data_IF_133440842593
#
_entry.id   IF_133440842593
#
_cell.length_a   1.000
_cell.length_b   1.000
_cell.length_c   1.000
_cell.angle_alpha   90.00
_cell.angle_beta   90.00
_cell.angle_gamma   90.00
#
_symmetry.space_group_name_H-M   'P 1'
#
loop_
_entity.id
_entity.type
_entity.pdbx_description
1 polymer ?
#
# COMPACT_ATOMS: atom_id res chain seq x y z
N UNK A 1 -47.37 -13.57 -44.30
CA UNK A 1 -46.17 -13.97 -43.64
C UNK A 1 -45.85 -12.40 -42.74
N UNK A 2 -45.90 -12.53 -41.62
CA UNK A 2 -46.20 -11.82 -40.98
C UNK A 2 -44.34 -11.92 -39.13
N UNK A 3 -43.62 -11.26 -39.48
CA UNK A 3 -42.25 -11.06 -38.67
C UNK A 3 -42.63 -10.05 -37.71
N UNK A 4 -42.14 -11.04 -36.18
CA UNK A 4 -42.15 -10.57 -35.32
C UNK A 4 -41.22 -9.97 -35.05
N UNK A 5 -41.17 -8.68 -34.59
CA UNK A 5 -39.78 -8.21 -34.07
C UNK A 5 -39.92 -8.14 -32.38
N UNK A 6 -39.57 -9.25 -31.60
CA UNK A 6 -38.76 -9.05 -30.19
C UNK A 6 -38.30 -8.11 -29.66
N UNK A 7 -38.61 -6.80 -29.40
CA UNK A 7 -38.12 -5.62 -28.25
C UNK A 7 -37.88 -6.64 -26.99
N UNK A 8 -36.73 -7.04 -26.90
CA UNK A 8 -36.16 -7.03 -25.84
C UNK A 8 -35.51 -6.06 -24.70
N UNK A 9 -35.63 -5.92 -23.38
CA UNK A 9 -35.70 -5.01 -22.20
C UNK A 9 -33.46 -4.56 -22.62
N UNK A 10 -33.40 -3.13 -22.86
CA UNK A 10 -32.13 -3.03 -22.57
C UNK A 10 -32.34 -2.75 -21.12
N UNK A 11 -31.56 -4.08 -20.40
CA UNK A 11 -31.40 -3.70 -18.53
C UNK A 11 -30.07 -2.64 -18.88
N UNK A 12 -30.56 -1.84 -18.23
CA UNK A 12 -29.87 -0.39 -18.07
C UNK A 12 -28.62 -0.95 -16.84
N UNK A 13 -27.40 -1.60 -17.19
CA UNK A 13 -26.47 -1.83 -16.01
C UNK A 13 -26.12 -0.50 -15.38
N UNK A 14 -26.13 -0.15 -13.97
CA UNK A 14 -25.45 0.65 -13.46
C UNK A 14 -24.02 0.24 -13.60
N UNK A 15 -23.74 1.42 -14.72
CA UNK A 15 -22.14 1.66 -14.64
C UNK A 15 -21.47 1.61 -12.98
N UNK A 16 -21.15 1.13 -12.56
CA UNK A 16 -19.97 1.28 -11.68
C UNK A 16 -19.34 2.45 -11.59
N UNK A 17 -19.40 3.75 -11.20
CA UNK A 17 -18.78 4.48 -11.43
C UNK A 17 -17.77 4.75 -10.65
N UNK A 18 -15.87 4.56 -11.24
CA UNK A 18 -14.62 3.76 -10.72
C UNK A 18 -15.23 5.23 -9.99
N UNK A 19 -15.19 5.21 -8.60
CA UNK A 19 -15.11 6.33 -7.51
C UNK A 19 -13.29 6.74 -8.04
N UNK A 20 -13.40 7.94 -8.13
CA UNK A 20 -11.75 8.58 -7.94
C UNK A 20 -11.64 8.46 -6.58
N UNK A 21 -10.48 7.51 -6.45
CA UNK A 21 -9.79 7.73 -4.83
C UNK A 21 -9.23 8.52 -4.82
N UNK A 22 -10.11 9.99 -3.48
CA UNK A 22 -9.41 10.83 -3.58
C UNK A 22 -8.09 10.72 -1.91
N UNK A 23 -7.12 10.17 -2.30
CA UNK A 23 -6.02 9.98 -1.19
C UNK A 23 -6.58 11.22 0.15
N UNK A 24 -6.36 10.68 1.03
CA UNK A 24 -6.31 12.27 2.30
C UNK A 24 -5.17 13.16 2.07
N UNK A 25 -5.32 14.63 2.85
CA UNK A 25 -4.48 14.99 2.40
C UNK A 25 -3.10 14.78 3.96
N UNK A 26 -1.68 15.32 3.17
CA UNK A 26 -0.78 14.97 3.69
C UNK A 26 -0.92 14.91 5.43
N UNK A 27 -1.70 16.15 5.77
CA UNK A 27 -2.17 16.56 7.75
C UNK A 27 -2.52 15.45 7.99
N UNK A 28 -3.85 15.20 7.12
CA UNK A 28 -4.54 13.94 7.76
C UNK A 28 -3.96 12.55 8.06
N UNK A 29 -2.72 12.36 6.98
CA UNK A 29 -2.29 11.34 7.04
C UNK A 29 -0.98 11.35 8.25
N UNK A 30 -0.52 12.20 8.68
CA UNK A 30 0.00 12.50 9.92
C UNK A 30 -0.33 12.48 10.95
N UNK A 31 -1.68 13.08 11.51
CA UNK A 31 -2.95 13.02 12.13
C UNK A 31 -3.05 11.43 12.97
N UNK A 32 -3.62 10.52 11.61
CA UNK A 32 -3.88 9.23 11.47
C UNK A 32 -2.44 8.42 12.24
N UNK A 33 -1.57 8.38 11.67
CA UNK A 33 0.04 8.12 11.59
C UNK A 33 0.26 7.91 12.91
N UNK A 34 0.21 8.90 13.31
CA UNK A 34 0.51 9.58 15.37
C UNK A 34 -0.74 8.73 15.84
N UNK A 35 -1.73 8.73 15.79
CA UNK A 35 -2.84 7.94 16.32
C UNK A 35 -2.22 6.69 16.37
N UNK A 36 -1.91 6.17 15.39
CA UNK A 36 -1.20 4.41 15.00
C UNK A 36 -0.16 4.76 15.39
N UNK A 37 0.52 5.41 16.37
CA UNK A 37 1.58 5.33 17.08
C UNK A 37 3.17 5.77 16.55
N UNK A 38 2.80 6.48 15.72
CA UNK A 38 3.89 7.40 14.79
C UNK A 38 4.27 8.61 15.50
N UNK A 39 4.63 8.44 16.45
CA UNK A 39 4.54 9.97 16.90
C UNK A 39 6.37 11.25 16.71
N UNK A 40 6.88 10.70 16.43
CA UNK A 40 8.36 10.80 16.09
C UNK A 40 7.95 12.15 15.22
N UNK A 41 8.99 13.42 14.84
CA UNK A 41 8.44 14.33 14.40
C UNK A 41 9.06 14.24 12.46
N UNK A 42 8.42 14.96 11.67
CA UNK A 42 8.35 14.80 10.26
C UNK A 42 9.54 15.68 10.35
N UNK A 43 10.42 15.19 8.95
CA UNK A 43 11.47 16.12 8.53
C UNK A 43 11.29 16.67 7.20
N UNK A 44 11.37 18.27 6.77
CA UNK A 44 11.37 18.43 5.47
C UNK A 44 12.13 17.86 4.87
N UNK A 45 12.32 18.03 3.43
CA UNK A 45 12.81 17.90 2.30
C UNK A 45 12.67 18.21 0.87
N UNK A 46 13.86 17.98 0.25
CA UNK A 46 13.60 18.92 -0.86
C UNK A 46 12.44 18.74 -2.12
N UNK A 47 11.61 17.20 -1.65
CA UNK A 47 10.69 16.68 -2.65
C UNK A 47 9.97 16.23 -1.72
N UNK A 48 9.50 16.70 -0.17
CA UNK A 48 8.19 16.32 0.51
C UNK A 48 8.47 16.41 2.01
N UNK A 49 8.17 15.26 2.67
CA UNK A 49 8.10 14.88 3.70
C UNK A 49 8.69 13.59 4.44
N UNK A 50 9.54 13.48 5.43
CA UNK A 50 9.33 11.90 5.51
C UNK A 50 9.68 11.74 7.43
N UNK A 51 9.33 11.03 7.56
CA UNK A 51 9.16 10.05 9.15
C UNK A 51 10.47 9.19 9.52
N UNK A 52 10.95 9.50 10.01
CA UNK A 52 12.13 8.26 10.81
C UNK A 52 11.67 7.56 11.26
N UNK A 53 12.02 6.09 11.23
CA UNK A 53 11.26 4.95 12.21
C UNK A 53 12.19 4.12 12.56
N UNK A 54 12.20 3.45 13.45
CA UNK A 54 13.24 2.74 14.40
C UNK A 54 13.58 1.73 12.93
N UNK A 55 12.73 1.10 12.04
CA UNK A 55 13.38 0.20 11.01
C UNK A 55 13.38 1.30 9.53
N UNK A 56 13.27 2.07 9.46
CA UNK A 56 13.11 2.57 8.01
C UNK A 56 12.44 4.04 8.03
N UNK A 57 11.83 4.08 7.08
CA UNK A 57 11.37 5.56 7.04
C UNK A 57 9.84 5.97 6.11
N UNK A 58 9.08 6.45 6.53
CA UNK A 58 8.25 7.19 5.83
C UNK A 58 7.94 8.11 4.83
N UNK A 59 7.38 8.01 3.55
CA UNK A 59 7.43 9.11 3.00
C UNK A 59 5.72 9.83 2.40
N UNK A 60 5.76 10.75 2.48
CA UNK A 60 5.13 12.02 1.81
C UNK A 60 5.25 12.57 1.00
N UNK A 61 5.69 12.29 -0.45
CA UNK A 61 5.86 13.10 -1.77
C UNK A 61 4.67 13.15 -3.12
N UNK A 62 4.25 14.35 -3.66
CA UNK A 62 3.83 14.26 -4.33
C UNK A 62 2.81 13.74 -4.77
N UNK A 63 1.31 13.68 -3.93
CA UNK A 63 0.67 12.86 -3.41
C UNK A 63 0.48 10.64 -3.36
N UNK A 64 1.78 10.61 -3.23
CA UNK A 64 2.38 9.34 -3.30
C UNK A 64 2.46 9.10 -1.88
N UNK A 65 2.27 8.33 -1.25
CA UNK A 65 2.82 7.57 0.42
C UNK A 65 3.30 6.36 0.28
N UNK A 66 4.52 6.13 0.81
CA UNK A 66 5.41 5.29 0.47
C UNK A 66 6.06 4.81 2.09
N UNK A 67 6.95 3.39 2.48
CA UNK A 67 7.62 3.27 3.34
C UNK A 67 8.33 2.38 2.78
N UNK A 68 9.66 2.95 3.50
CA UNK A 68 11.11 1.91 3.11
C UNK A 68 11.94 1.27 4.60
N UNK A 69 11.37 0.16 4.22
CA UNK A 69 11.91 -0.28 5.62
C UNK A 69 13.31 -1.36 4.98
N UNK A 70 13.94 -1.38 6.29
CA UNK A 70 15.25 -2.13 6.74
C UNK A 70 14.60 -3.77 6.73
N UNK A 71 15.05 -4.43 6.35
CA UNK A 71 14.90 -6.06 6.51
C UNK A 71 16.43 -6.77 6.86
N UNK A 72 16.49 -7.01 8.24
CA UNK A 72 16.87 -7.67 8.85
C UNK A 72 17.43 -9.08 8.74
N UNK A 73 18.70 -9.23 7.72
CA UNK A 73 18.63 -10.62 7.13
C UNK A 73 19.62 -11.55 8.31
N UNK A 74 20.39 -11.32 9.51
CA UNK A 74 20.73 -11.97 10.19
C UNK A 74 21.00 -13.30 10.50
N UNK A 75 19.93 -13.80 10.35
CA UNK A 75 19.24 -15.24 10.60
C UNK A 75 18.06 -15.55 10.33
N UNK A 76 17.22 -16.76 10.06
CA UNK A 76 15.68 -16.97 9.77
C UNK A 76 15.05 -16.46 10.46
N UNK A 77 14.94 -16.17 11.96
CA UNK A 77 14.01 -15.43 13.06
C UNK A 77 14.15 -13.80 12.85
N UNK A 78 15.33 -14.04 13.06
CA UNK A 78 15.34 -12.28 13.10
C UNK A 78 14.62 -11.36 11.57
N UNK A 79 15.17 -12.39 10.11
CA UNK A 79 14.48 -12.28 8.97
C UNK A 79 13.02 -11.97 9.21
N UNK A 80 12.33 -13.16 9.62
CA UNK A 80 11.13 -13.28 9.82
C UNK A 80 10.13 -12.58 10.33
N UNK A 81 10.86 -11.87 11.67
CA UNK A 81 10.92 -11.05 12.81
C UNK A 81 10.68 -9.88 11.95
N UNK A 82 11.40 -9.54 11.33
CA UNK A 82 11.72 -7.68 10.44
C UNK A 82 10.41 -7.59 9.53
N UNK A 83 10.26 -8.67 8.91
CA UNK A 83 8.96 -8.71 7.50
C UNK A 83 7.91 -9.14 8.31
N UNK A 84 7.86 -9.22 9.62
CA UNK A 84 5.98 -8.99 10.60
C UNK A 84 6.08 -7.63 11.01
N UNK A 85 7.34 -7.21 11.52
CA UNK A 85 7.49 -5.43 11.69
C UNK A 85 7.34 -4.79 10.63
N UNK A 86 7.75 -4.85 9.35
CA UNK A 86 7.61 -4.34 8.30
C UNK A 86 6.02 -4.70 7.65
N UNK A 87 5.60 -5.77 7.46
CA UNK A 87 4.25 -5.62 7.17
C UNK A 87 3.66 -4.56 7.81
N UNK A 88 3.80 -4.75 9.51
CA UNK A 88 2.71 -3.73 10.32
C UNK A 88 3.04 -2.77 10.14
N UNK A 89 3.95 -2.03 9.98
CA UNK A 89 4.38 -0.29 9.51
C UNK A 89 3.19 -0.26 8.08
N UNK A 90 3.55 -0.92 7.22
CA UNK A 90 2.78 -1.15 5.88
C UNK A 90 0.96 -1.38 6.08
N UNK A 91 0.67 -2.06 6.93
CA UNK A 91 -0.43 -2.49 7.38
C UNK A 91 -0.91 -0.83 7.47
N UNK A 92 -0.29 -0.22 8.27
CA UNK A 92 -0.56 1.54 9.24
C UNK A 92 -0.89 2.39 8.46
N UNK A 93 0.06 2.53 7.35
CA UNK A 93 0.15 3.26 6.28
C UNK A 93 -1.22 3.05 5.33
N UNK A 94 -1.45 1.71 5.36
CA UNK A 94 -2.95 1.44 4.12
C UNK A 94 -4.05 1.64 4.54
N UNK A 95 -4.20 1.62 6.50
CA UNK A 95 -5.29 2.23 6.92
C UNK A 95 -5.26 3.78 7.00
N UNK A 96 -4.15 4.44 6.96
CA UNK A 96 -3.82 5.74 7.01
C UNK A 96 -4.65 6.14 6.02
N UNK A 97 -3.89 5.93 4.42
CA UNK A 97 -3.97 6.05 3.65
C UNK A 97 -5.66 6.15 2.81
N UNK A 98 -6.12 4.85 3.41
CA UNK A 98 -7.62 4.17 2.80
C UNK A 98 -8.92 4.43 3.93
N UNK A 99 -8.27 5.19 5.67
CA UNK A 99 -9.45 5.17 6.45
C UNK A 99 -10.39 3.89 6.50
N UNK A 100 -9.75 2.73 5.84
CA UNK A 100 -10.52 1.13 5.95
C UNK A 100 -9.98 0.69 7.45
N UNK A 101 -10.78 -0.33 7.56
CA UNK A 101 -10.35 -1.19 9.07
C UNK A 101 -9.25 -1.86 9.05
N UNK A 102 -8.65 -1.68 9.88
CA UNK A 102 -7.12 -2.62 10.02
C UNK A 102 -7.74 -4.34 9.38
N UNK A 103 -8.72 -4.84 9.84
CA UNK A 103 -9.27 -6.52 8.97
C UNK A 103 -8.78 -6.16 7.81
N UNK A 104 -9.97 -5.44 7.02
CA UNK A 104 -9.74 -5.41 5.58
C UNK A 104 -7.82 -5.08 5.10
N UNK A 105 -7.58 -4.06 5.79
CA UNK A 105 -6.31 -3.59 4.88
C UNK A 105 -4.78 -5.17 5.71
N UNK A 106 -5.55 -5.84 6.66
CA UNK A 106 -4.59 -6.82 6.99
C UNK A 106 -5.08 -8.32 5.96
N UNK A 107 -6.17 -8.07 5.22
CA UNK A 107 -6.52 -9.61 4.42
C UNK A 107 -5.78 -9.56 3.43
N UNK A 108 -6.14 -7.59 3.42
CA UNK A 108 -5.68 -7.27 1.32
C UNK A 108 -4.13 -7.18 1.49
N UNK A 109 -3.55 -6.94 2.57
CA UNK A 109 -1.95 -7.27 2.61
C UNK A 109 -1.64 -8.60 2.42
N UNK A 110 -2.11 -9.43 3.49
CA UNK A 110 -1.91 -11.35 3.48
C UNK A 110 -2.32 -11.33 1.86
N UNK A 111 -3.29 -11.35 1.14
CA UNK A 111 -3.69 -12.03 -0.06
C UNK A 111 -2.72 -11.71 -0.93
N UNK A 112 -2.22 -10.09 -1.12
CA UNK A 112 -0.93 -9.69 -2.26
C UNK A 112 0.42 -9.84 -1.95
N UNK A 113 0.99 -10.27 -0.45
CA UNK A 113 2.00 -10.49 0.19
C UNK A 113 2.30 -12.59 -0.42
N UNK A 114 0.94 -12.85 -0.61
CA UNK A 114 0.88 -14.19 -0.88
C UNK A 114 1.22 -14.59 -2.75
N UNK A 115 0.47 -13.57 -3.21
CA UNK A 115 0.42 -13.20 -4.34
C UNK A 115 1.86 -12.82 -4.73
N UNK A 116 2.52 -12.30 -4.39
CA UNK A 116 3.82 -12.27 -3.97
C UNK A 116 5.02 -13.27 -4.17
N UNK A 117 4.58 -14.26 -3.20
CA UNK A 117 5.51 -15.40 -2.99
C UNK A 117 5.07 -16.20 -4.27
N UNK A 118 4.56 -16.31 -4.65
CA UNK A 118 3.77 -17.09 -5.50
C UNK A 118 4.10 -16.82 -6.88
N UNK A 119 4.32 -15.01 -7.21
CA UNK A 119 4.73 -15.01 -8.63
C UNK A 119 5.59 -13.85 -8.47
N UNK A 120 7.09 -13.85 -8.10
CA UNK A 120 7.94 -12.77 -7.57
C UNK A 120 8.44 -11.61 -8.02
N UNK A 121 8.08 -11.94 -9.95
CA UNK A 121 8.35 -10.69 -10.61
C UNK A 121 6.68 -9.73 -10.99
N UNK A 122 5.28 -10.00 -10.40
CA UNK A 122 4.37 -9.70 -10.59
C UNK A 122 4.28 -7.97 -10.16
N UNK A 123 4.60 -7.12 -10.71
CA UNK A 123 4.15 -5.47 -10.47
C UNK A 123 2.70 -5.83 -10.61
N UNK A 124 2.25 -5.78 -9.45
CA UNK A 124 0.28 -5.66 -9.48
C UNK A 124 -0.04 -4.37 -10.03
N UNK A 125 -0.13 -4.42 -11.35
CA UNK A 125 -0.72 -3.49 -12.33
C UNK A 125 -2.06 -4.03 -12.85
N UNK A 126 -2.41 -4.88 -12.35
CA UNK A 126 -4.09 -5.88 -12.57
C UNK A 126 -5.11 -5.75 -11.74
N UNK A 127 -5.56 -4.41 -11.52
CA UNK A 127 -6.77 -4.21 -10.37
C UNK A 127 -6.76 -3.11 -10.25
N UNK A 128 -8.80 -2.87 -10.24
CA UNK A 128 -9.17 -1.88 -9.36
C UNK A 128 -8.59 -1.77 -7.82
N UNK A 129 -7.16 -2.16 -7.44
CA UNK A 129 -6.93 -2.22 -5.75
C UNK A 129 -6.66 -0.67 -5.80
N UNK A 130 -7.22 0.42 -4.76
CA UNK A 130 -6.01 1.46 -4.63
C UNK A 130 -5.11 1.32 -4.13
N UNK A 131 -3.96 0.38 -4.03
CA UNK A 131 -3.09 0.21 -3.30
C UNK A 131 -2.38 -0.67 -4.43
N UNK A 132 -0.79 0.03 -4.46
CA UNK A 132 0.24 -0.69 -5.12
C UNK A 132 1.28 -0.93 -4.48
N UNK A 133 1.69 -2.51 -4.06
CA UNK A 133 2.71 -3.45 -3.41
C UNK A 133 3.79 -3.55 -4.19
N UNK A 134 4.34 -3.10 -4.09
CA UNK A 134 5.89 -3.37 -4.28
C UNK A 134 6.99 -3.88 -3.68
N UNK A 135 7.29 -5.23 -2.66
CA UNK A 135 7.50 -5.63 -2.08
C UNK A 135 9.30 -5.85 -3.18
N UNK A 136 9.86 -4.92 -3.22
CA UNK A 136 10.89 -4.71 -3.42
C UNK A 136 12.44 -5.13 -2.56
N UNK A 137 12.85 -6.64 -2.75
CA UNK A 137 13.91 -7.22 -1.79
C UNK A 137 15.00 -6.75 -2.57
N UNK A 138 15.44 -5.59 -2.74
CA UNK A 138 16.77 -5.15 -3.27
C UNK A 138 18.36 -5.81 -2.29
N UNK A 139 19.18 -6.10 -2.88
CA UNK A 139 20.85 -6.23 -2.32
C UNK A 139 20.97 -4.86 -2.31
N UNK A 140 20.14 -3.92 -3.52
CA UNK A 140 21.37 -3.10 -4.38
C UNK A 140 21.64 -1.92 -3.96
N UNK A 141 21.58 -1.59 -2.83
CA UNK A 141 21.98 -0.03 -2.20
C UNK A 141 22.40 -0.11 -0.95
N UNK A 142 23.49 -0.34 -0.85
CA UNK A 142 24.78 -0.38 0.48
C UNK A 142 24.82 -1.68 1.09
N UNK A 143 24.38 -2.92 0.61
CA UNK A 143 24.49 -4.27 1.20
C UNK A 143 23.18 -4.45 2.58
N UNK A 144 22.37 -3.76 2.31
CA UNK A 144 21.27 -3.99 3.18
C UNK A 144 19.70 -4.24 2.12
N UNK A 145 19.41 -5.37 2.62
CA UNK A 145 18.00 -5.81 2.20
C UNK A 145 16.61 -4.97 3.17
N UNK A 146 15.92 -4.12 2.11
CA UNK A 146 14.99 -3.40 2.13
C UNK A 146 13.62 -3.89 1.55
N UNK A 147 12.82 -3.45 2.21
CA UNK A 147 10.81 -4.15 2.15
C UNK A 147 10.65 -2.48 1.63
N UNK A 148 9.88 -2.29 0.67
CA UNK A 148 8.90 -0.95 0.19
C UNK A 148 7.40 -1.42 0.28
N UNK A 149 6.71 -0.39 0.77
CA UNK A 149 5.28 -0.53 0.58
C UNK A 149 4.84 0.59 0.72
N UNK A 150 3.62 1.08 -0.27
CA UNK A 150 3.32 2.28 -0.48
C UNK A 150 1.89 2.51 -1.59
N UNK A 151 1.13 3.78 -1.94
CA UNK A 151 0.29 3.95 -2.41
C UNK A 151 0.08 5.18 -3.26
N UNK A 152 0.33 4.76 -4.77
CA UNK A 152 0.13 5.62 -5.72
C UNK A 152 -0.84 6.66 -6.32
N UNK A 153 -1.04 8.10 -6.40
CA UNK A 153 -1.82 8.75 -7.31
C UNK A 153 -2.01 8.22 -8.70
#
# INVERSE_FOLDING_TARGET
>A
MAVSFAIWPLFIVPTISAQQLHYPAPQNMKDVLETLGFEDPWTDMNDGEKLIIHNGEIWLRDGDYFAVLDVSDTNENTMRLSLMNNLTVCAKLGVAVTGQSSSDVFSTFGTLTKDALVKPEQQMLAGNAPFHFHVLVTELLAGRTTMQCGVKR
#
